data_IF_654093539337
#
_entry.id   IF_654093539337
#
_cell.length_a   1.000
_cell.length_b   1.000
_cell.length_c   1.000
_cell.angle_alpha   90.00
_cell.angle_beta   90.00
_cell.angle_gamma   90.00
#
_symmetry.space_group_name_H-M   'P 1'
#
loop_
_entity.id
_entity.type
_entity.pdbx_description
1 polymer ?
#
# COMPACT_ATOMS: atom_id res chain seq x y z
N UNK A 1 14.54 6.95 -30.22
CA UNK A 1 13.07 7.49 -29.63
C UNK A 1 12.39 5.94 -29.44
N UNK A 2 12.92 5.19 -28.24
CA UNK A 2 12.06 4.00 -27.81
C UNK A 2 10.46 4.14 -27.19
N UNK A 3 9.67 3.66 -27.77
CA UNK A 3 8.52 3.67 -26.93
C UNK A 3 8.48 2.68 -26.29
N UNK A 4 8.20 3.43 -24.91
CA UNK A 4 8.49 2.45 -23.57
C UNK A 4 7.18 1.56 -23.56
N UNK A 5 7.79 0.74 -23.66
CA UNK A 5 6.29 -0.68 -23.61
C UNK A 5 5.72 0.22 -22.32
N UNK A 6 4.37 0.71 -22.67
CA UNK A 6 3.40 0.45 -21.26
C UNK A 6 3.27 -0.78 -20.71
N UNK A 7 4.37 -1.45 -19.84
CA UNK A 7 3.72 -2.37 -19.11
C UNK A 7 3.20 -1.50 -17.96
N UNK A 8 1.80 -2.64 -17.58
CA UNK A 8 0.68 -1.62 -16.83
C UNK A 8 1.55 -1.38 -15.55
N UNK A 9 1.77 -0.83 -15.19
CA UNK A 9 2.33 0.55 -13.98
C UNK A 9 1.20 -0.16 -13.00
N UNK A 10 2.05 -0.70 -11.84
CA UNK A 10 1.14 -1.18 -10.77
C UNK A 10 0.03 0.06 -9.94
N UNK A 11 -0.96 -0.06 -9.73
CA UNK A 11 -1.67 1.19 -9.32
C UNK A 11 -2.54 0.87 -8.18
N UNK A 12 -2.94 1.49 -6.87
CA UNK A 12 -3.87 1.25 -6.08
C UNK A 12 -4.86 2.73 -5.91
N UNK A 13 -5.88 2.83 -5.51
CA UNK A 13 -6.58 3.37 -5.10
C UNK A 13 -7.46 3.44 -3.86
N UNK A 14 -7.33 4.44 -3.04
CA UNK A 14 -7.60 4.39 -1.64
C UNK A 14 -8.77 5.43 -1.61
N UNK A 15 -9.94 5.16 -0.93
CA UNK A 15 -11.06 6.52 -0.36
C UNK A 15 -10.61 5.96 1.22
N UNK A 16 -10.22 7.26 1.36
CA UNK A 16 -10.16 7.49 2.54
C UNK A 16 -11.08 8.30 3.58
N UNK A 17 -11.57 7.93 4.83
CA UNK A 17 -12.88 8.23 6.07
C UNK A 17 -13.29 9.89 5.62
N UNK A 18 -12.57 10.49 5.34
CA UNK A 18 -12.45 11.92 5.07
C UNK A 18 -13.07 12.42 3.34
N UNK A 19 -13.00 11.48 2.51
CA UNK A 19 -13.60 11.94 1.25
C UNK A 19 -12.30 12.11 0.22
N UNK A 20 -11.14 11.54 0.88
CA UNK A 20 -9.90 11.77 -0.03
C UNK A 20 -10.07 10.71 -0.44
N UNK A 21 -9.35 10.50 -1.93
CA UNK A 21 -8.82 10.14 -2.81
C UNK A 21 -7.66 10.34 -3.23
N UNK A 22 -6.50 8.90 -2.73
CA UNK A 22 -5.33 8.62 -3.18
C UNK A 22 -4.76 7.65 -3.76
N UNK A 23 -4.28 8.20 -4.91
CA UNK A 23 -3.75 7.14 -6.16
C UNK A 23 -2.14 6.71 -5.86
N UNK A 24 -1.46 5.45 -5.96
CA UNK A 24 -0.45 5.07 -5.37
C UNK A 24 -0.22 4.73 -6.99
N UNK A 25 0.95 4.43 -7.66
CA UNK A 25 1.86 4.19 -8.60
C UNK A 25 2.99 4.67 -8.71
N UNK A 26 3.87 3.34 -9.57
CA UNK A 26 5.30 3.25 -9.15
C UNK A 26 5.61 2.23 -10.41
N UNK A 27 6.86 2.43 -11.07
CA UNK A 27 6.89 1.91 -12.51
C UNK A 27 8.19 0.99 -11.61
N UNK A 28 8.66 1.20 -10.44
CA UNK A 28 9.79 0.16 -9.68
C UNK A 28 9.08 -0.68 -8.74
N UNK A 29 8.17 0.21 -8.16
CA UNK A 29 7.19 -1.19 -6.75
C UNK A 29 6.33 -2.38 -7.58
N UNK A 30 6.67 -3.52 -6.81
CA UNK A 30 5.17 -4.25 -7.27
C UNK A 30 4.11 -3.90 -6.22
N UNK A 31 3.09 -4.45 -7.05
CA UNK A 31 1.85 -4.37 -6.30
C UNK A 31 1.60 -4.46 -5.03
N UNK A 32 2.50 -5.61 -4.42
CA UNK A 32 2.01 -5.80 -2.86
C UNK A 32 3.07 -4.72 -2.05
N UNK A 33 4.20 -3.81 -2.63
CA UNK A 33 4.83 -2.79 -2.34
C UNK A 33 3.44 -1.84 -2.29
N UNK A 34 2.59 -2.01 -3.11
CA UNK A 34 1.78 -0.84 -3.08
C UNK A 34 0.66 -0.97 -2.23
N UNK A 35 0.44 -2.45 -1.74
CA UNK A 35 -0.40 -2.84 -0.30
C UNK A 35 -0.11 -2.38 1.21
N UNK A 36 1.70 -2.35 0.78
CA UNK A 36 2.18 -2.06 2.51
C UNK A 36 2.20 -0.76 2.55
N UNK A 37 2.17 0.36 1.24
CA UNK A 37 2.06 2.07 1.38
C UNK A 37 0.54 2.39 1.83
N UNK A 38 -0.36 1.26 1.56
CA UNK A 38 -2.24 1.60 1.43
C UNK A 38 -2.34 1.36 2.99
N UNK A 39 -1.76 0.81 3.70
CA UNK A 39 -2.04 -0.10 5.02
C UNK A 39 -1.57 0.94 5.83
N UNK A 40 -0.26 1.74 5.17
CA UNK A 40 0.42 2.92 5.88
C UNK A 40 -0.59 4.28 5.90
N UNK A 41 -0.84 4.38 5.52
CA UNK A 41 -1.94 5.30 4.91
C UNK A 41 -3.40 5.39 5.62
N UNK A 42 -3.65 3.73 5.41
CA UNK A 42 -5.27 3.52 6.48
C UNK A 42 -4.52 3.72 7.84
N UNK A 43 -3.61 3.40 8.34
CA UNK A 43 -2.99 3.77 9.93
C UNK A 43 -3.16 4.66 10.68
N UNK A 44 -2.77 5.99 9.47
CA UNK A 44 -2.53 6.97 9.54
C UNK A 44 -3.24 7.81 9.81
N UNK A 45 -4.85 7.48 9.00
CA UNK A 45 -5.57 8.33 9.09
C UNK A 45 -6.61 7.71 10.65
N UNK A 46 -6.29 6.27 10.31
CA UNK A 46 -7.50 6.09 11.52
C UNK A 46 -6.74 6.61 12.71
N UNK A 47 -5.42 6.71 12.48
CA UNK A 47 -4.49 7.39 14.16
C UNK A 47 -4.93 8.78 14.19
N UNK A 48 -5.60 9.46 13.37
CA UNK A 48 -5.40 10.70 13.36
C UNK A 48 -4.40 11.86 13.52
N UNK A 49 -3.37 11.40 13.17
CA UNK A 49 -2.02 11.85 14.12
C UNK A 49 -1.13 12.43 12.30
N UNK A 50 -0.60 13.33 12.75
CA UNK A 50 0.36 14.02 11.41
C UNK A 50 1.45 13.25 11.48
N UNK A 51 2.18 12.33 12.54
CA UNK A 51 3.07 11.59 12.60
C UNK A 51 3.28 10.41 12.53
N UNK A 52 3.92 9.49 11.75
CA UNK A 52 3.56 8.15 11.36
C UNK A 52 4.75 7.28 12.28
N UNK A 53 4.33 7.04 13.72
CA UNK A 53 5.49 6.03 14.51
C UNK A 53 4.79 4.64 13.80
N UNK A 54 5.60 4.15 13.12
CA UNK A 54 5.17 2.52 13.25
C UNK A 54 6.00 1.53 14.20
N UNK A 55 5.39 1.63 15.34
CA UNK A 55 5.47 1.53 16.56
C UNK A 55 4.68 -0.09 16.60
N UNK A 56 3.99 -0.87 16.16
CA UNK A 56 3.42 -1.89 15.49
C UNK A 56 3.37 -2.33 14.74
N UNK A 57 4.67 -3.31 14.32
CA UNK A 57 4.75 -3.73 12.72
C UNK A 57 4.12 -5.14 12.79
N UNK A 58 3.32 -5.44 13.90
CA UNK A 58 2.48 -6.93 13.90
C UNK A 58 1.23 -6.28 13.44
N UNK A 59 0.67 -5.34 13.94
CA UNK A 59 -1.23 -5.10 13.29
C UNK A 59 -0.45 -4.14 11.67
N UNK A 60 0.78 -3.93 11.25
CA UNK A 60 0.74 -3.58 10.08
C UNK A 60 0.88 -5.39 8.95
N UNK A 61 1.43 -6.33 10.12
CA UNK A 61 1.79 -7.47 9.02
C UNK A 61 0.44 -8.08 9.21
N UNK A 62 -0.54 -8.12 10.26
CA UNK A 62 -1.85 -8.71 10.15
C UNK A 62 -2.65 -7.77 9.07
N UNK A 63 -2.97 -6.65 8.73
CA UNK A 63 -3.51 -5.82 8.24
C UNK A 63 -2.88 -6.35 6.34
N UNK A 64 -1.43 -6.47 6.37
CA UNK A 64 -0.80 -7.00 5.21
C UNK A 64 -1.59 -8.33 4.49
N UNK A 65 -1.63 -9.22 5.59
CA UNK A 65 -2.16 -10.75 5.51
C UNK A 65 -3.55 -10.75 5.41
N UNK A 66 -4.36 -9.53 5.69
CA UNK A 66 -6.23 -9.34 5.36
C UNK A 66 -6.10 -8.87 4.47
N UNK A 67 -5.29 -8.23 3.56
CA UNK A 67 -5.17 -7.65 2.18
C UNK A 67 -4.79 -9.22 1.19
N UNK A 68 -4.76 -9.59 1.39
CA UNK A 68 -4.46 -11.48 1.14
C UNK A 68 -3.00 -11.48 0.44
N UNK A 69 -1.56 -10.88 1.14
CA UNK A 69 -0.59 -10.84 0.77
C UNK A 69 0.65 -11.11 2.14
N UNK A 70 1.82 -11.90 1.40
CA UNK A 70 2.73 -12.26 2.70
C UNK A 70 3.50 -10.83 3.33
N UNK A 71 3.41 -10.66 4.71
CA UNK A 71 4.25 -9.26 5.27
C UNK A 71 5.94 -9.29 4.34
N UNK A 72 6.63 -10.70 4.88
CA UNK A 72 7.96 -10.11 4.51
C UNK A 72 8.62 -10.19 3.07
N UNK A 73 7.67 -10.43 2.24
CA UNK A 73 7.93 -10.64 0.83
C UNK A 73 6.93 -9.62 -0.20
N UNK A 74 5.74 -9.37 0.54
CA UNK A 74 4.85 -8.61 -0.30
C UNK A 74 4.33 -9.07 -1.31
N UNK A 75 4.16 -10.34 -1.13
CA UNK A 75 3.68 -11.59 -2.33
C UNK A 75 2.36 -11.99 -1.82
N UNK A 76 1.35 -12.09 -2.88
CA UNK A 76 -0.22 -12.92 -2.69
C UNK A 76 -0.18 -14.00 -1.85
N UNK A 77 -0.72 -14.01 -0.85
CA UNK A 77 -1.09 -15.65 -0.45
C UNK A 77 -1.67 -16.49 -1.06
N UNK A 78 -0.99 -17.78 -1.97
CA UNK A 78 -2.05 -18.37 -2.93
C UNK A 78 -2.82 -19.27 -1.77
#
# INVERSE_FOLDING_TARGET
MQKANKMNTPKRKIMLPNGLEVEISSDDLSYGHLILLEVTIEMCVARGNNIITIDDVDEIASRVRAKGYVPWTYEPIN
#
